data_IF_985222361347
#
_entry.id   IF_985222361347
#
_cell.length_a   1.000
_cell.length_b   1.000
_cell.length_c   1.000
_cell.angle_alpha   90.00
_cell.angle_beta   90.00
_cell.angle_gamma   90.00
#
_symmetry.space_group_name_H-M   'P 1'
#
loop_
_entity.id
_entity.type
_entity.pdbx_description
1 polymer ?
#
# COMPACT_ATOMS: atom_id res chain seq x y z
N UNK A 1 8.29 8.40 -9.11
CA UNK A 1 7.08 9.30 -8.76
C UNK A 1 6.28 8.64 -7.87
N UNK A 2 5.63 9.88 -6.72
CA UNK A 2 5.30 9.13 -5.60
C UNK A 2 3.83 8.92 -5.14
N UNK A 3 2.74 8.41 -4.63
CA UNK A 3 1.53 8.65 -4.31
C UNK A 3 1.11 9.76 -3.42
N UNK A 4 1.93 10.72 -3.58
CA UNK A 4 1.94 12.24 -2.41
C UNK A 4 0.57 12.99 -3.83
N UNK A 5 0.29 14.11 -2.92
CA UNK A 5 -0.60 15.38 -3.98
C UNK A 5 -0.03 15.65 -4.98
N UNK A 6 1.55 16.10 -4.88
CA UNK A 6 2.50 16.48 -6.16
C UNK A 6 3.57 15.77 -6.70
N UNK A 7 3.38 14.33 -6.55
CA UNK A 7 4.22 13.14 -7.15
C UNK A 7 5.54 12.98 -6.46
N UNK A 8 6.03 14.10 -5.43
CA UNK A 8 6.99 14.65 -4.56
C UNK A 8 6.88 14.17 -3.24
N UNK A 9 8.31 13.85 -2.47
CA UNK A 9 8.34 13.59 -0.88
C UNK A 9 8.58 14.78 -0.47
N UNK A 10 7.33 15.50 0.15
CA UNK A 10 7.71 16.70 1.16
C UNK A 10 7.45 16.35 2.54
N UNK A 11 8.78 16.37 3.38
CA UNK A 11 8.70 15.48 4.71
C UNK A 11 7.97 16.91 5.62
N UNK A 12 7.21 16.10 6.85
CA UNK A 12 6.32 17.12 7.27
C UNK A 12 5.41 17.59 6.34
N UNK A 13 4.59 17.37 5.16
CA UNK A 13 3.60 18.07 4.57
C UNK A 13 3.06 16.94 4.25
N UNK A 14 3.50 16.22 3.42
CA UNK A 14 2.72 15.08 2.63
C UNK A 14 3.42 13.14 2.80
N UNK A 15 4.74 13.83 3.82
CA UNK A 15 4.85 12.56 4.27
C UNK A 15 5.56 13.02 6.03
N UNK A 16 6.15 11.60 6.36
CA UNK A 16 6.59 11.83 8.31
C UNK A 16 7.88 12.47 7.86
N UNK A 17 8.60 13.47 8.66
CA UNK A 17 9.43 14.29 8.57
C UNK A 17 10.86 13.44 9.61
N UNK A 18 11.70 12.95 9.23
CA UNK A 18 12.85 12.21 9.23
C UNK A 18 13.05 12.50 10.78
N UNK A 19 13.47 11.61 11.40
CA UNK A 19 13.97 11.42 13.32
C UNK A 19 12.94 11.72 13.81
N UNK A 20 11.72 12.34 14.08
CA UNK A 20 10.55 12.64 14.47
C UNK A 20 9.76 11.13 14.79
N UNK A 21 10.62 10.52 15.30
CA UNK A 21 9.26 9.29 16.42
C UNK A 21 8.01 8.66 15.84
N UNK A 22 7.85 8.37 14.40
CA UNK A 22 6.48 7.86 14.26
C UNK A 22 7.61 6.06 14.05
N UNK A 23 7.96 5.19 14.81
CA UNK A 23 7.72 3.78 14.68
C UNK A 23 6.81 3.05 15.04
N UNK A 24 5.57 4.07 14.68
CA UNK A 24 4.22 2.94 14.69
C UNK A 24 3.24 3.83 13.91
N UNK A 25 2.30 3.35 13.65
CA UNK A 25 1.15 3.87 12.45
C UNK A 25 0.62 5.41 12.98
N UNK A 26 0.36 6.11 12.31
CA UNK A 26 -0.59 7.41 12.62
C UNK A 26 -2.11 7.36 11.94
N UNK A 27 -2.67 8.40 12.38
CA UNK A 27 -4.14 8.74 11.99
C UNK A 27 -4.29 8.84 10.38
N UNK A 28 -4.95 8.40 9.28
CA UNK A 28 -4.88 7.95 8.06
C UNK A 28 -5.18 9.75 7.54
N UNK A 29 -5.56 10.40 7.81
CA UNK A 29 -6.03 11.68 7.53
C UNK A 29 -4.55 12.82 8.24
N UNK A 30 -3.56 12.11 8.76
CA UNK A 30 -2.26 13.26 9.07
C UNK A 30 -1.82 13.86 7.83
N UNK A 31 -1.78 13.59 6.50
CA UNK A 31 -1.33 14.49 5.24
C UNK A 31 -2.25 14.35 4.71
N UNK A 32 -2.16 15.36 3.53
CA UNK A 32 -2.52 15.69 2.58
C UNK A 32 -2.68 14.47 1.45
N UNK A 33 -4.07 14.02 0.82
CA UNK A 33 -4.13 13.12 0.38
C UNK A 33 -3.60 13.29 -1.22
N UNK A 34 -3.75 12.34 -1.81
CA UNK A 34 -3.15 12.60 -3.52
C UNK A 34 -4.43 13.19 -4.54
N UNK A 35 -4.16 13.27 -5.55
CA UNK A 35 -4.94 13.92 -6.61
C UNK A 35 -6.60 13.15 -6.94
N UNK A 36 -6.26 12.36 -5.88
CA UNK A 36 -7.64 10.99 -6.43
C UNK A 36 -8.66 11.13 -4.77
N UNK A 37 -7.91 12.11 -3.69
CA UNK A 37 -8.26 12.08 -2.46
C UNK A 37 -8.25 10.61 -1.43
N UNK A 38 -6.98 10.18 -1.79
CA UNK A 38 -6.53 8.95 -1.06
C UNK A 38 -5.40 8.99 -0.48
N UNK A 39 -5.34 8.41 1.12
CA UNK A 39 -4.68 9.50 1.42
C UNK A 39 -3.44 7.44 2.17
N UNK A 40 -2.34 7.95 2.38
CA UNK A 40 -1.44 7.15 2.94
C UNK A 40 -1.23 5.60 1.99
N UNK A 41 -1.32 5.92 0.37
CA UNK A 41 -1.43 4.85 -0.29
C UNK A 41 0.54 4.36 -0.48
N UNK A 42 1.01 5.33 0.33
CA UNK A 42 2.35 4.66 0.40
C UNK A 42 2.96 5.51 1.74
N UNK A 43 3.70 4.50 2.64
CA UNK A 43 4.01 4.49 4.38
C UNK A 43 3.06 3.83 4.74
N UNK A 44 2.81 4.70 6.18
CA UNK A 44 1.66 4.06 7.43
C UNK A 44 2.11 2.61 7.47
N UNK A 45 0.98 1.89 7.03
CA UNK A 45 1.25 1.00 6.39
C UNK A 45 1.24 -0.15 4.92
N UNK A 46 1.09 -1.58 5.01
CA UNK A 46 1.00 -1.75 3.94
C UNK A 46 -0.56 -2.50 4.08
N UNK A 47 -1.07 -2.96 2.89
CA UNK A 47 -2.67 -3.47 2.43
C UNK A 47 -2.79 -4.13 1.81
N UNK A 48 -2.99 -4.94 2.56
CA UNK A 48 -3.46 -6.31 1.94
C UNK A 48 -4.37 -6.32 0.26
N UNK A 49 -4.16 -7.04 -0.94
CA UNK A 49 -5.34 -6.96 -1.96
C UNK A 49 -5.31 -8.40 -1.92
N UNK A 50 -6.68 -8.58 -2.56
CA UNK A 50 -7.20 -10.04 -2.62
C UNK A 50 -6.44 -11.04 -3.76
N UNK A 51 -5.78 -10.15 -4.55
CA UNK A 51 -5.00 -11.35 -5.49
C UNK A 51 -4.09 -12.75 -4.66
N UNK A 52 -3.63 -13.30 -5.31
CA UNK A 52 -2.54 -14.33 -4.95
C UNK A 52 -1.43 -13.58 -5.46
N UNK A 53 -0.26 -13.89 -4.51
CA UNK A 53 1.09 -13.11 -4.98
C UNK A 53 1.81 -14.82 -6.21
N UNK A 54 1.98 -14.34 -7.02
CA UNK A 54 3.23 -15.09 -8.34
C UNK A 54 4.00 -14.08 -8.72
N UNK A 55 5.91 -14.22 -8.32
CA UNK A 55 6.49 -13.81 -9.22
C UNK A 55 6.32 -13.17 -10.51
N UNK A 56 5.88 -14.41 -11.52
CA UNK A 56 5.81 -14.41 -12.50
C UNK A 56 4.37 -13.83 -13.46
N UNK A 57 3.49 -13.56 -12.65
CA UNK A 57 2.02 -13.32 -13.31
C UNK A 57 2.07 -12.08 -14.17
N UNK A 58 2.93 -11.13 -14.03
CA UNK A 58 3.08 -10.27 -14.46
C UNK A 58 3.22 -10.22 -16.06
N UNK A 59 4.14 -11.99 -16.33
CA UNK A 59 4.50 -12.44 -17.64
C UNK A 59 3.22 -13.02 -18.38
N UNK A 60 2.18 -13.20 -17.66
CA UNK A 60 1.00 -13.73 -18.44
C UNK A 60 -0.37 -13.40 -17.98
N UNK A 61 -0.15 -11.88 -17.09
CA UNK A 61 -1.26 -11.32 -16.63
C UNK A 61 -2.45 -11.09 -17.85
N UNK A 62 -3.45 -11.01 -17.96
CA UNK A 62 -4.35 -10.55 -18.69
C UNK A 62 -4.41 -8.67 -18.52
N UNK A 63 -4.70 -7.79 -19.77
CA UNK A 63 -4.46 -6.49 -20.13
C UNK A 63 -5.58 -6.03 -19.25
N UNK A 64 -7.42 -6.68 -19.22
CA UNK A 64 -8.29 -6.29 -18.47
C UNK A 64 -8.24 -6.90 -17.44
N UNK A 65 -8.80 -5.99 -16.20
CA UNK A 65 -8.99 -6.02 -15.08
C UNK A 65 -8.83 -7.62 -14.84
N UNK A 66 -7.67 -7.91 -14.41
CA UNK A 66 -5.98 -8.97 -14.15
C UNK A 66 -6.79 -9.02 -12.62
N UNK A 67 -7.06 -10.35 -11.80
CA UNK A 67 -7.55 -10.96 -11.10
C UNK A 67 -6.17 -11.55 -9.88
N UNK A 68 -5.58 -11.45 -10.46
CA UNK A 68 -4.34 -12.43 -10.33
C UNK A 68 -4.70 -13.54 -10.34
N UNK A 69 -3.51 -14.90 -10.25
CA UNK A 69 -3.80 -16.34 -10.35
C UNK A 69 -4.78 -16.76 -9.51
N UNK A 70 -5.49 -17.51 -9.97
CA UNK A 70 -6.51 -18.74 -9.52
C UNK A 70 -5.96 -18.95 -7.79
N UNK A 71 -5.12 -19.71 -7.76
CA UNK A 71 -4.50 -20.01 -6.63
C UNK A 71 -2.96 -19.53 -6.22
N UNK A 72 -2.80 -19.76 -5.12
CA UNK A 72 -1.19 -19.27 -4.12
C UNK A 72 -1.50 -19.44 -3.08
N UNK A 73 -0.19 -19.76 -2.56
CA UNK A 73 0.25 -19.77 -0.65
C UNK A 73 0.32 -18.58 -0.33
N UNK A 74 0.69 -17.53 -0.64
CA UNK A 74 0.78 -16.47 -0.53
C UNK A 74 -0.24 -14.71 -0.96
N UNK A 75 -0.47 -14.15 -0.36
CA UNK A 75 -1.42 -12.78 -0.39
C UNK A 75 -0.64 -11.50 -0.90
N UNK A 76 -0.98 -10.53 -1.75
CA UNK A 76 -0.30 -9.61 -1.91
C UNK A 76 -0.40 -8.30 -1.04
N UNK A 77 0.69 -7.78 -0.42
CA UNK A 77 0.26 -6.67 -0.07
C UNK A 77 1.15 -5.57 -0.42
N UNK A 78 0.54 -4.67 -0.71
CA UNK A 78 0.84 -3.31 -1.30
C UNK A 78 1.11 -2.18 -0.48
N UNK A 79 2.35 -1.26 -0.77
CA UNK A 79 2.96 0.01 -0.13
C UNK A 79 3.79 -0.24 1.01
N UNK A 80 4.03 -0.01 1.99
CA UNK A 80 5.10 -0.17 3.00
C UNK A 80 4.94 0.57 4.29
N UNK A 81 5.32 -0.30 5.05
CA UNK A 81 4.99 0.38 6.75
C UNK A 81 6.01 1.24 7.50
N UNK A 82 5.60 2.37 8.43
CA UNK A 82 6.06 3.34 9.23
C UNK A 82 7.56 2.99 9.40
N UNK A 83 8.13 1.71 9.47
CA UNK A 83 9.39 1.16 9.77
C UNK A 83 10.83 1.76 8.81
N UNK A 84 10.14 1.95 7.58
CA UNK A 84 11.02 1.99 6.32
C UNK A 84 11.49 2.93 6.03
N UNK A 85 12.98 3.15 4.91
CA UNK A 85 13.27 4.45 4.92
C UNK A 85 12.72 5.32 4.28
N UNK A 86 12.20 6.52 4.32
CA UNK A 86 10.91 7.07 3.71
C UNK A 86 10.89 7.05 1.68
N UNK A 87 12.11 7.22 1.40
CA UNK A 87 12.05 6.79 -0.21
C UNK A 87 11.48 4.74 -0.42
N UNK A 88 11.58 3.97 0.02
CA UNK A 88 11.49 2.86 0.20
C UNK A 88 10.23 2.62 0.26
N UNK A 89 9.77 3.54 1.83
CA UNK A 89 7.97 3.10 1.72
C UNK A 89 7.33 4.30 0.97
N UNK A 90 8.07 4.70 0.15
CA UNK A 90 6.77 5.53 -0.58
C UNK A 90 6.35 5.01 -1.79
N UNK A 91 7.42 3.49 -1.58
CA UNK A 91 7.47 2.73 -3.06
C UNK A 91 6.04 2.32 -3.48
N UNK A 92 5.34 2.13 -4.68
CA UNK A 92 3.98 2.30 -5.43
C UNK A 92 4.32 0.70 -6.18
N UNK A 93 5.33 0.14 -6.67
CA UNK A 93 5.53 -0.44 -7.43
C UNK A 93 5.78 -1.65 -6.40
N UNK A 94 6.10 -1.90 -5.58
CA UNK A 94 6.52 -3.22 -4.44
C UNK A 94 5.40 -3.91 -4.34
N UNK A 95 5.27 -5.30 -4.34
CA UNK A 95 4.51 -6.09 -4.18
C UNK A 95 5.15 -6.94 -2.89
N UNK A 96 4.65 -7.32 -1.91
CA UNK A 96 5.08 -8.19 -0.80
C UNK A 96 4.36 -9.89 -0.70
N UNK A 97 5.28 -10.47 -0.95
CA UNK A 97 4.20 -11.62 -0.54
C UNK A 97 3.99 -12.51 0.84
N UNK A 98 3.40 -12.49 1.53
CA UNK A 98 2.57 -12.75 2.90
C UNK A 98 1.39 -13.81 3.12
N UNK A 99 1.65 -15.04 4.10
CA UNK A 99 0.84 -15.45 4.52
C UNK A 99 -0.14 -14.65 5.11
N UNK A 100 -1.47 -15.68 3.90
CA UNK A 100 -2.81 -14.63 4.73
C UNK A 100 -3.23 -14.67 5.66
N UNK A 101 -3.03 -16.15 6.55
CA UNK A 101 -3.55 -16.37 8.06
C UNK A 101 -2.08 -16.61 9.25
N UNK A 102 -2.03 -14.75 9.81
CA UNK A 102 -0.99 -14.53 10.25
C UNK A 102 -1.23 -15.11 12.28
N UNK A 103 -0.05 -15.72 12.45
CA UNK A 103 -0.02 -16.22 14.03
C UNK A 103 0.48 -14.50 14.49
N UNK A 104 0.26 -13.46 14.07
CA UNK A 104 0.44 -12.38 15.25
C UNK A 104 -0.34 -11.23 14.14
N UNK A 105 -0.93 -10.53 14.68
CA UNK A 105 -1.42 -9.52 14.70
C UNK A 105 0.00 -7.97 14.74
N UNK A 106 0.05 -7.36 13.91
CA UNK A 106 0.92 -5.95 14.23
C UNK A 106 0.63 -5.21 12.74
N UNK A 107 0.43 -3.88 14.06
CA UNK A 107 -0.27 -2.64 13.25
C UNK A 107 0.00 -2.28 11.62
N UNK A 108 1.46 -2.50 11.40
CA UNK A 108 1.59 -2.32 9.84
C UNK A 108 1.19 -2.90 8.88
N UNK A 109 0.28 -3.71 9.39
CA UNK A 109 -0.77 -4.95 7.92
C UNK A 109 -1.97 -3.90 8.47
N UNK A 110 -2.80 -3.54 7.09
CA UNK A 110 -3.62 -2.95 6.90
C UNK A 110 -4.40 -3.34 6.02
N UNK A 111 -5.80 -3.22 5.68
CA UNK A 111 -6.36 -3.08 4.10
C UNK A 111 -7.07 -1.67 4.26
N UNK A 112 -7.48 -1.68 2.41
CA UNK A 112 -8.87 -0.52 2.72
C UNK A 112 -9.90 -1.67 1.94
N UNK A 113 -10.95 -1.40 1.57
CA UNK A 113 -11.52 -1.76 0.57
C UNK A 113 -11.81 -0.90 -0.32
N UNK A 114 -12.37 -1.88 -1.25
CA UNK A 114 -13.02 -0.93 -2.99
C UNK A 114 -14.10 -1.87 -3.35
N UNK A 115 -14.91 -1.01 -4.35
CA UNK A 115 -16.65 -1.71 -4.50
C UNK A 115 -16.09 -1.19 -6.33
N UNK A 116 -16.86 -2.57 -7.12
CA UNK A 116 -17.43 -2.09 -8.44
C UNK A 116 -18.58 -0.88 -8.27
N UNK A 117 -18.27 -0.27 -8.83
CA UNK A 117 -19.79 0.87 -8.77
C UNK A 117 -19.60 1.49 -9.98
N UNK A 118 -20.81 1.73 -10.47
CA UNK A 118 -20.68 2.28 -11.79
C UNK A 118 -21.02 3.73 -11.69
N UNK A 119 -21.20 4.26 -10.43
CA UNK A 119 -21.78 5.64 -9.56
C UNK A 119 -20.68 5.61 -8.88
N UNK A 120 -20.19 7.18 -8.47
CA UNK A 120 -19.33 7.24 -7.27
C UNK A 120 -20.34 7.41 -5.73
N UNK A 121 -19.71 6.51 -4.78
CA UNK A 121 -20.00 6.41 -3.22
C UNK A 121 -20.39 7.94 -2.78
#
# INVERSE_FOLDING_TARGET
>A
MFSTDNGNLNYGRNFPASGKGKRLTFAVDSFVPNPLGIYNLSGNATDWVNDWYDKDYYRVSPLINPIGPEKGALRVLRGSGYGEDPLLSASTVRRWAEEPVRKQHVPGYSFRCAIQSDHPI
#
